data_IF_008606949086
#
_entry.id   IF_008606949086
#
_cell.length_a   1.000
_cell.length_b   1.000
_cell.length_c   1.000
_cell.angle_alpha   90.00
_cell.angle_beta   90.00
_cell.angle_gamma   90.00
#
_symmetry.space_group_name_H-M   'P 1'
#
loop_
_entity.id
_entity.type
_entity.pdbx_description
1 polymer ?
#
# COMPACT_ATOMS: atom_id res chain seq x y z
N UNK A 1 -1.02 12.18 4.69
CA UNK A 1 -0.59 11.46 6.28
C UNK A 1 -0.84 9.76 6.27
N UNK A 2 -0.45 9.36 5.45
CA UNK A 2 -0.68 7.67 5.88
C UNK A 2 0.35 6.83 5.90
N UNK A 3 0.37 5.58 6.73
CA UNK A 3 0.58 4.74 7.20
C UNK A 3 0.95 3.60 6.85
N UNK A 4 1.63 2.95 6.00
CA UNK A 4 1.63 1.96 4.80
C UNK A 4 2.52 0.75 5.58
N UNK A 5 1.37 -0.51 5.61
CA UNK A 5 2.18 -2.07 5.34
C UNK A 5 2.02 -2.64 4.57
N UNK A 6 2.91 -3.49 3.85
CA UNK A 6 3.38 -4.11 2.68
C UNK A 6 3.65 -5.28 3.18
N UNK A 7 2.79 -6.66 2.82
CA UNK A 7 2.75 -7.68 2.84
C UNK A 7 3.46 -8.57 1.96
N UNK A 8 3.89 -9.51 1.75
CA UNK A 8 4.23 -10.55 0.69
C UNK A 8 5.04 -11.67 1.12
N UNK A 9 5.30 -12.91 0.38
CA UNK A 9 5.66 -13.87 0.87
C UNK A 9 7.39 -13.55 0.44
N UNK A 10 8.24 -14.39 1.30
CA UNK A 10 9.65 -13.66 1.29
C UNK A 10 10.23 -14.50 0.25
N UNK A 11 11.43 -14.17 -0.83
CA UNK A 11 11.77 -14.34 -1.66
C UNK A 11 12.42 -13.45 -2.85
N UNK A 12 11.54 -12.24 -2.47
CA UNK A 12 12.18 -10.97 -3.63
C UNK A 12 13.33 -10.41 -3.40
N UNK A 13 13.71 -9.88 -3.91
CA UNK A 13 15.02 -8.96 -4.19
C UNK A 13 14.98 -7.86 -3.12
N UNK A 14 15.52 -7.20 -2.35
CA UNK A 14 15.69 -5.66 -2.02
C UNK A 14 15.61 -5.13 -2.96
N UNK A 15 15.66 -4.84 -4.14
CA UNK A 15 15.20 -3.93 -5.54
C UNK A 15 13.87 -4.12 -5.37
N UNK A 16 13.29 -5.53 -5.59
CA UNK A 16 11.58 -5.65 -5.87
C UNK A 16 11.58 -4.94 -4.90
N UNK A 17 11.16 -5.39 -3.52
CA UNK A 17 10.78 -4.68 -2.18
C UNK A 17 10.84 -2.87 -2.02
N UNK A 18 12.06 -2.47 -2.36
CA UNK A 18 11.73 -1.00 -2.48
C UNK A 18 11.16 -0.64 -3.62
N UNK A 19 11.25 -0.86 -4.85
CA UNK A 19 10.24 -0.47 -6.40
C UNK A 19 8.41 -0.89 -5.36
N UNK A 20 8.46 -1.58 -4.78
CA UNK A 20 7.05 -1.50 -4.17
C UNK A 20 6.70 -0.45 -3.42
N UNK A 21 7.56 0.12 -2.64
CA UNK A 21 7.55 1.26 -1.67
C UNK A 21 7.43 2.51 -2.33
N UNK A 22 8.03 2.41 -3.31
CA UNK A 22 8.56 4.03 -4.24
C UNK A 22 7.08 4.01 -4.65
N UNK A 23 6.46 2.47 -5.13
CA UNK A 23 5.27 2.83 -6.45
C UNK A 23 4.26 2.77 -5.24
N UNK A 24 4.18 2.88 -4.26
CA UNK A 24 3.14 3.25 -3.35
C UNK A 24 3.13 4.31 -3.20
N UNK A 25 4.44 4.85 -2.47
CA UNK A 25 4.51 6.08 -2.40
C UNK A 25 4.30 7.62 -3.39
N UNK A 26 4.54 7.11 -4.47
CA UNK A 26 4.25 7.66 -5.80
C UNK A 26 2.70 7.87 -5.98
N UNK A 27 2.34 6.75 -5.81
CA UNK A 27 0.81 6.67 -6.52
C UNK A 27 -0.17 7.93 -5.33
N UNK A 28 0.46 7.45 -3.84
CA UNK A 28 -0.64 8.41 -3.15
C UNK A 28 0.15 9.92 -3.30
N UNK A 29 1.06 10.03 -3.60
CA UNK A 29 1.47 11.59 -3.89
C UNK A 29 0.49 11.84 -4.94
N UNK A 30 0.33 10.97 -5.93
CA UNK A 30 -0.24 11.54 -7.47
C UNK A 30 -1.85 11.27 -7.05
N UNK A 31 -2.30 10.91 -5.85
CA UNK A 31 -4.04 10.43 -5.89
C UNK A 31 -4.26 11.24 -4.73
N UNK A 32 -3.31 11.38 -3.64
CA UNK A 32 -3.80 11.88 -2.39
C UNK A 32 -3.81 12.96 -1.95
N UNK A 33 -2.75 13.24 -2.69
CA UNK A 33 -1.89 14.94 -2.62
C UNK A 33 -0.89 14.39 -1.41
N UNK A 34 -0.29 13.49 -1.15
CA UNK A 34 0.90 13.54 -0.25
C UNK A 34 1.85 14.06 -0.26
N UNK A 35 2.46 14.72 0.72
CA UNK A 35 3.87 15.90 0.84
C UNK A 35 4.89 14.91 0.53
N UNK A 36 5.80 15.47 -0.63
CA UNK A 36 7.06 15.09 -0.32
C UNK A 36 7.73 14.55 1.13
N UNK A 37 8.53 13.63 1.24
CA UNK A 37 8.85 13.01 2.78
C UNK A 37 7.61 12.78 3.87
N UNK A 38 6.58 12.54 3.23
CA UNK A 38 5.46 12.24 4.02
C UNK A 38 5.59 10.79 3.64
N UNK A 39 6.20 10.23 3.67
CA UNK A 39 5.98 8.69 3.77
C UNK A 39 6.72 8.23 4.76
N UNK A 40 5.81 6.87 5.13
CA UNK A 40 5.85 5.81 6.53
C UNK A 40 5.32 4.64 5.90
N UNK A 41 6.13 3.62 5.46
CA UNK A 41 5.74 2.59 4.79
C UNK A 41 7.03 1.43 5.40
N UNK A 42 5.87 0.32 5.74
CA UNK A 42 7.42 -0.72 6.06
C UNK A 42 6.76 -1.73 4.75
N UNK A 43 7.38 -2.97 4.62
CA UNK A 43 7.95 -4.33 4.10
C UNK A 43 7.95 -5.36 5.15
N UNK A 44 7.03 -6.19 5.09
CA UNK A 44 6.79 -7.30 5.86
C UNK A 44 7.10 -9.18 4.72
N UNK A 45 7.93 -9.67 5.12
CA UNK A 45 8.48 -10.35 4.28
C UNK A 45 7.88 -11.94 5.38
N UNK A 46 7.07 -12.57 4.56
CA UNK A 46 6.40 -13.60 5.58
C UNK A 46 6.90 -14.97 4.71
N UNK A 47 7.23 -15.99 6.02
CA UNK A 47 6.91 -17.70 4.65
C UNK A 47 6.11 -17.84 4.49
N UNK A 48 5.84 -18.90 3.35
CA UNK A 48 4.57 -19.47 2.88
C UNK A 48 3.86 -19.95 3.38
N UNK A 49 4.10 -21.10 4.91
CA UNK A 49 3.09 -21.15 5.49
C UNK A 49 2.80 -20.38 6.61
N UNK A 50 2.92 -18.86 6.37
CA UNK A 50 2.26 -17.42 7.15
C UNK A 50 1.53 -17.08 6.09
N UNK A 51 1.28 -17.56 5.19
CA UNK A 51 0.89 -15.89 3.81
C UNK A 51 -0.37 -16.94 2.91
N UNK A 52 -1.35 -16.57 3.42
CA UNK A 52 -2.03 -17.67 2.41
C UNK A 52 -3.29 -16.33 1.91
N UNK A 53 -3.62 -16.51 0.50
CA UNK A 53 -4.44 -16.01 -0.18
C UNK A 53 -5.71 -16.73 -0.42
N UNK A 54 -6.66 -15.78 -1.43
CA UNK A 54 -7.63 -16.98 -1.96
C UNK A 54 -7.47 -16.35 -3.65
N UNK A 55 -7.42 -17.34 -4.03
CA UNK A 55 -6.32 -17.56 -5.49
C UNK A 55 -7.28 -17.28 -6.89
N UNK A 56 -8.26 -17.48 -6.30
CA UNK A 56 -9.46 -16.65 -7.04
C UNK A 56 -10.94 -16.46 -6.48
N UNK A 57 -10.36 -15.84 -5.87
CA UNK A 57 -11.87 -14.83 -5.62
C UNK A 57 -12.38 -14.16 -6.19
N UNK A 58 -13.85 -13.23 -6.16
CA UNK A 58 -13.89 -12.72 -7.46
C UNK A 58 -13.03 -12.54 -8.46
N UNK A 59 -13.38 -13.96 -9.12
CA UNK A 59 -12.76 -14.04 -10.52
C UNK A 59 -11.24 -13.46 -10.52
N UNK A 60 -11.03 -13.32 -10.07
CA UNK A 60 -9.10 -12.82 -10.23
C UNK A 60 -8.23 -13.58 -10.01
N UNK A 61 -7.43 -14.10 -10.87
CA UNK A 61 -6.13 -15.00 -10.98
C UNK A 61 -5.27 -14.88 -9.88
N UNK A 62 -5.06 -14.68 -9.39
CA UNK A 62 -3.88 -14.48 -8.21
C UNK A 62 -2.58 -15.56 -8.38
N UNK A 63 -1.58 -15.22 -8.09
CA UNK A 63 -0.40 -15.78 -7.78
C UNK A 63 0.72 -15.99 -6.41
N UNK A 64 1.40 -16.60 -6.12
CA UNK A 64 2.54 -16.96 -5.12
C UNK A 64 3.03 -14.99 -4.92
N UNK A 65 3.08 -14.14 -5.80
CA UNK A 65 3.84 -13.07 -6.03
C UNK A 65 2.51 -12.07 -5.37
N UNK A 66 1.38 -12.44 -4.87
CA UNK A 66 0.33 -11.54 -4.35
C UNK A 66 0.88 -10.55 -3.11
N UNK A 67 0.90 -9.29 -3.09
CA UNK A 67 0.74 -8.35 -1.90
C UNK A 67 -0.29 -8.20 -1.39
N UNK A 68 -0.20 -8.00 -0.32
CA UNK A 68 -1.15 -6.34 0.75
C UNK A 68 -0.99 -5.74 1.08
N UNK A 69 -1.33 -4.77 0.19
CA UNK A 69 -1.33 -3.23 0.99
C UNK A 69 -2.49 -2.74 1.66
N UNK A 70 -2.00 -2.14 2.97
CA UNK A 70 -3.00 -1.77 4.10
C UNK A 70 -2.37 0.04 4.15
N UNK A 71 -3.12 1.04 4.25
CA UNK A 71 -2.84 2.19 4.12
C UNK A 71 -3.78 2.74 4.99
N UNK A 72 -3.36 3.27 6.22
CA UNK A 72 -4.01 3.81 7.35
C UNK A 72 -3.70 5.66 6.98
N UNK A 73 -5.15 6.17 6.94
CA UNK A 73 -5.48 7.28 6.83
C UNK A 73 -6.28 8.04 7.67
N UNK A 74 -5.81 9.57 7.46
CA UNK A 74 -7.13 10.09 7.61
C UNK A 74 -8.59 9.92 6.73
N UNK A 75 -9.84 10.18 7.44
CA UNK A 75 -10.67 10.03 6.87
C UNK A 75 -11.19 11.67 5.56
N UNK A 76 -10.10 11.90 4.75
CA UNK A 76 -10.08 13.27 4.03
C UNK A 76 -10.17 12.72 2.45
N UNK A 77 -10.17 11.05 1.75
CA UNK A 77 -10.14 11.21 0.63
C UNK A 77 -11.47 10.66 0.26
N UNK A 78 -12.15 10.99 -0.90
CA UNK A 78 -13.27 11.03 -1.78
C UNK A 78 -13.21 9.30 -2.26
N UNK A 79 -14.42 8.97 -2.54
CA UNK A 79 -14.61 7.59 -3.13
C UNK A 79 -13.87 7.46 -4.97
N UNK A 80 -13.71 8.83 -5.24
CA UNK A 80 -12.93 8.86 -7.00
C UNK A 80 -11.52 8.50 -6.39
N UNK A 81 -10.81 9.56 -5.64
CA UNK A 81 -9.55 9.62 -5.10
C UNK A 81 -8.74 8.47 -4.79
N UNK A 82 -9.90 7.47 -3.73
CA UNK A 82 -9.47 6.11 -3.56
C UNK A 82 -9.12 5.17 -4.97
N UNK A 83 -10.24 5.18 -5.68
CA UNK A 83 -10.49 4.35 -6.82
C UNK A 83 -8.99 4.82 -7.92
N UNK A 84 -8.66 6.23 -7.18
CA UNK A 84 -8.02 6.35 -8.58
C UNK A 84 -6.67 6.16 -8.03
N UNK A 85 -6.67 5.95 -6.72
CA UNK A 85 -4.88 5.19 -6.04
C UNK A 85 -5.21 3.66 -6.54
N UNK A 86 -5.93 2.99 -6.04
CA UNK A 86 -5.92 1.71 -6.69
C UNK A 86 -5.22 1.67 -7.72
N UNK A 87 -6.13 2.50 -9.07
CA UNK A 87 -5.69 2.43 -10.23
C UNK A 87 -4.15 2.73 -10.84
N UNK A 88 -3.62 3.80 -9.79
CA UNK A 88 -2.53 4.44 -10.09
C UNK A 88 -0.89 3.31 -9.06
N UNK A 89 -1.39 2.77 -8.11
CA UNK A 89 -1.14 1.57 -7.89
C UNK A 89 -0.42 0.67 -8.84
N UNK A 90 -1.40 0.28 -9.26
CA UNK A 90 -1.27 -1.42 -10.16
C UNK A 90 -0.27 -0.93 -11.40
N UNK A 91 -0.96 0.47 -11.94
CA UNK A 91 0.12 0.85 -13.07
C UNK A 91 1.67 1.07 -12.78
N UNK A 92 1.89 1.57 -12.07
CA UNK A 92 3.25 2.09 -11.31
C UNK A 92 3.51 0.70 -10.91
N UNK A 93 3.44 -0.10 -10.46
CA UNK A 93 3.83 -1.41 -9.98
C UNK A 93 3.91 -2.92 -11.37
N UNK A 94 3.53 -2.16 -12.28
CA UNK A 94 3.21 -2.83 -13.62
C UNK A 94 4.64 -2.33 -14.35
N UNK A 95 4.96 -1.66 -13.93
CA UNK A 95 6.23 -0.72 -14.69
C UNK A 95 7.63 -1.27 -13.73
N UNK A 96 7.42 -0.98 -12.84
CA UNK A 96 8.57 -1.37 -11.70
C UNK A 96 7.81 -2.09 -10.37
N UNK A 97 7.84 -3.04 -9.91
CA UNK A 97 8.96 -4.24 -10.29
C UNK A 97 8.73 -5.28 -11.62
N UNK A 98 6.88 -4.72 -12.17
CA UNK A 98 6.49 -5.73 -13.46
C UNK A 98 5.93 -6.62 -12.59
N UNK A 99 4.50 -6.12 -11.78
CA UNK A 99 3.61 -7.03 -11.09
C UNK A 99 2.72 -7.15 -11.96
N UNK A 100 2.29 -8.27 -11.59
CA UNK A 100 0.20 -8.22 -12.84
C UNK A 100 -0.24 -8.04 -11.87
N UNK A 101 -1.23 -6.79 -12.14
CA UNK A 101 -2.37 -6.24 -11.89
C UNK A 101 -3.57 -7.57 -10.59
N UNK A 102 -3.71 -8.88 -11.17
CA UNK A 102 -3.92 -9.73 -10.21
C UNK A 102 -3.51 -9.82 -9.56
N UNK A 103 -2.51 -9.74 -8.88
CA UNK A 103 -1.49 -9.77 -7.42
C UNK A 103 -1.67 -8.57 -6.62
N UNK A 104 -1.72 -7.67 -6.68
CA UNK A 104 -2.05 -6.26 -6.30
C UNK A 104 -3.37 -6.28 -5.19
N UNK A 105 -3.43 -5.96 -3.88
CA UNK A 105 -4.30 -6.12 -2.76
C UNK A 105 -4.35 -4.85 -2.39
N UNK A 106 -5.10 -4.03 -2.60
CA UNK A 106 -5.15 -2.58 -1.44
C UNK A 106 -6.55 -2.70 -0.38
N UNK A 107 -5.97 -2.13 0.80
CA UNK A 107 -6.94 -1.94 1.88
C UNK A 107 -6.77 -0.30 2.40
N UNK A 108 -7.81 0.16 2.40
CA UNK A 108 -7.71 1.58 3.66
C UNK A 108 -8.54 1.61 4.40
N UNK A 109 -7.52 1.85 5.58
CA UNK A 109 -8.45 2.43 7.05
C UNK A 109 -8.23 3.84 7.01
N UNK A 110 -9.49 3.93 7.42
CA UNK A 110 -9.75 5.28 7.84
C UNK A 110 -9.93 5.93 9.09
N UNK A 111 -9.53 7.21 9.52
CA UNK A 111 -9.77 7.39 11.16
C UNK A 111 -9.81 9.28 11.33
N UNK A 112 -10.15 8.93 12.60
CA UNK A 112 -10.15 10.86 13.00
C UNK A 112 -8.44 11.27 13.14
N UNK A 113 -8.63 12.87 13.05
CA UNK A 113 -7.10 13.03 12.86
C UNK A 113 -6.58 12.73 14.48
N UNK A 114 -7.31 13.02 15.66
CA UNK A 114 -7.12 12.92 17.13
C UNK A 114 -6.01 11.41 17.26
N UNK A 115 -6.65 10.51 15.99
CA UNK A 115 -5.78 9.26 16.09
C UNK A 115 -4.43 8.86 16.03
N UNK A 116 -3.67 10.36 15.50
CA UNK A 116 -2.70 10.44 15.02
C UNK A 116 -1.36 11.57 16.33
N UNK A 117 -0.60 10.45 16.76
CA UNK A 117 0.84 11.63 17.08
C UNK A 117 1.73 11.08 16.03
N UNK A 118 2.11 11.86 15.35
CA UNK A 118 3.67 11.94 14.42
C UNK A 118 4.97 11.92 14.67
N UNK A 119 4.51 12.02 16.52
CA UNK A 119 5.87 12.31 16.88
C UNK A 119 5.71 13.21 18.01
N UNK A 120 6.98 13.25 19.28
CA UNK A 120 7.38 14.26 20.15
C UNK A 120 6.02 13.97 20.98
N UNK A 121 5.01 12.88 21.14
CA UNK A 121 4.01 12.99 21.66
C UNK A 121 3.11 13.63 21.92
N UNK A 122 2.85 14.25 20.79
CA UNK A 122 1.52 15.78 20.32
C UNK A 122 0.72 14.99 18.72
N UNK A 123 -0.56 15.70 19.24
CA UNK A 123 -1.38 15.03 18.03
C UNK A 123 -1.51 16.49 16.94
N UNK A 124 -0.69 15.72 16.23
CA UNK A 124 -0.50 17.63 15.25
C UNK A 124 -1.35 17.53 14.29
N UNK A 125 -2.21 17.02 14.59
CA UNK A 125 -3.53 17.60 13.55
C UNK A 125 -4.62 17.71 14.35
N UNK A 126 -4.66 17.01 15.25
CA UNK A 126 -5.93 17.36 16.44
C UNK A 126 -6.03 19.31 17.12
#
# INVERSE_FOLDING_TARGET
MPLVSISLRKGKSETYRQALIDGVYQAMRDTFSVPEDDQFITVTEHDPSNFRYGASYLDIARSDDVVFIQISAMASQTSDQKKALYARIVELLANNPGMRPEDVFVNVIEGVKENWSLGNGIAQYA
#
